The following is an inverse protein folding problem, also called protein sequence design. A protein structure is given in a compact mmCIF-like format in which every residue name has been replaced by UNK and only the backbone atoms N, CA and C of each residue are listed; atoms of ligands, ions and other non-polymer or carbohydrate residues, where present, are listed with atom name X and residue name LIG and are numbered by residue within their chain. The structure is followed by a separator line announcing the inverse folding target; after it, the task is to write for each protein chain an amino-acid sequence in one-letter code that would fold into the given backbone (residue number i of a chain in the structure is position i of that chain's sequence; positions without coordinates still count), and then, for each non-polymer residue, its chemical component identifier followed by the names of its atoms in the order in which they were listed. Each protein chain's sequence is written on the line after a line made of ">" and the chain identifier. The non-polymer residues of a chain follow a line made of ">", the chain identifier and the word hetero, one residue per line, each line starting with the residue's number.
data_IF_076215684481
#
_entry.id   IF_076215684481
#
_cell.length_a   1.000
_cell.length_b   1.000
_cell.length_c   1.000
_cell.angle_alpha   90.00
_cell.angle_beta   90.00
_cell.angle_gamma   90.00
#
_symmetry.space_group_name_H-M   'P 1'
#
loop_
_entity.id
_entity.type
_entity.pdbx_description
1 polymer ?
#
# COMPACT_ATOMS: atom_id res chain seq x y z
N UNK A 1 -10.89 2.72 -4.91
CA UNK A 1 -10.03 2.42 -6.05
C UNK A 1 -9.87 0.71 -6.47
N UNK A 2 -10.52 0.37 -7.55
CA UNK A 2 -10.30 -0.96 -7.60
C UNK A 2 -10.15 -1.75 -8.43
N UNK A 3 -9.30 -3.07 -8.38
CA UNK A 3 -7.95 -3.84 -8.89
C UNK A 3 -7.62 -4.83 -8.59
N UNK A 4 -7.95 -5.75 -7.37
CA UNK A 4 -7.61 -6.56 -6.97
C UNK A 4 -8.14 -8.19 -7.77
N UNK A 5 -9.57 -7.61 -8.06
CA UNK A 5 -10.21 -8.88 -8.87
C UNK A 5 -10.57 -8.42 -10.42
N UNK A 6 -10.21 -7.17 -10.80
CA UNK A 6 -10.31 -6.53 -12.15
C UNK A 6 -9.43 -7.51 -13.14
N UNK A 7 -9.55 -7.18 -14.53
CA UNK A 7 -8.51 -8.17 -15.39
C UNK A 7 -7.35 -7.99 -15.34
N UNK A 8 -6.33 -9.29 -15.47
CA UNK A 8 -4.88 -8.60 -15.78
C UNK A 8 -4.28 -7.50 -16.49
N UNK A 9 -3.47 -7.03 -15.94
CA UNK A 9 -2.89 -5.53 -16.68
C UNK A 9 -1.74 -5.02 -16.43
N UNK A 10 -1.12 -4.19 -17.33
CA UNK A 10 0.30 -3.85 -16.91
C UNK A 10 0.58 -3.18 -15.56
N UNK A 11 -0.45 -2.58 -14.84
CA UNK A 11 -0.58 -2.08 -13.22
C UNK A 11 -0.81 -3.53 -12.23
N UNK A 12 -1.15 -4.55 -12.52
CA UNK A 12 -1.41 -5.41 -11.65
C UNK A 12 -0.53 -5.84 -10.66
N UNK A 13 0.62 -5.11 -10.37
CA UNK A 13 1.91 -5.02 -9.32
C UNK A 13 1.14 -4.22 -8.16
N UNK A 14 0.80 -3.14 -7.88
CA UNK A 14 0.18 -2.60 -7.30
C UNK A 14 -1.12 -3.21 -6.74
N UNK A 15 -2.00 -3.78 -7.57
CA UNK A 15 -3.30 -4.09 -6.92
C UNK A 15 -3.45 -5.59 -6.13
N UNK A 16 -2.53 -6.38 -7.07
CA UNK A 16 -2.66 -7.95 -7.56
C UNK A 16 -1.55 -8.57 -8.03
N UNK A 17 -0.56 -9.02 -8.08
CA UNK A 17 0.46 -9.61 -8.65
C UNK A 17 0.16 -10.64 -9.13
N UNK A 18 -0.66 -11.62 -8.65
CA UNK A 18 -1.12 -12.80 -9.03
C UNK A 18 -1.67 -12.52 -10.72
N UNK A 19 -2.16 -11.71 -10.57
CA UNK A 19 -2.92 -11.21 -12.04
C UNK A 19 -1.89 -11.38 -13.21
N UNK A 20 -0.52 -11.29 -13.09
CA UNK A 20 0.48 -11.07 -14.34
C UNK A 20 0.63 -12.77 -14.61
N UNK A 21 0.36 -13.81 -13.67
CA UNK A 21 0.19 -14.74 -14.19
C UNK A 21 -0.74 -15.49 -15.34
N UNK A 22 -2.00 -14.55 -15.63
CA UNK A 22 -2.86 -14.46 -16.59
C UNK A 22 -2.86 -13.44 -17.92
N UNK A 23 -1.60 -13.17 -17.86
CA UNK A 23 -1.20 -12.09 -18.82
C UNK A 23 -0.52 -13.06 -19.99
N UNK A 24 -1.42 -12.80 -21.15
CA UNK A 24 -0.91 -13.16 -22.74
C UNK A 24 0.33 -12.80 -23.67
N UNK A 25 0.43 -11.81 -23.44
CA UNK A 25 2.17 -11.24 -23.66
C UNK A 25 3.04 -11.40 -23.07
N UNK A 26 4.33 -12.35 -23.23
CA UNK A 26 5.55 -12.54 -22.64
C UNK A 26 5.91 -11.74 -21.53
N UNK A 27 5.85 -10.27 -21.86
CA UNK A 27 6.46 -9.34 -20.66
C UNK A 27 5.45 -7.70 -20.84
N UNK A 28 5.81 -6.86 -20.35
CA UNK A 28 5.22 -5.68 -20.72
C UNK A 28 5.62 -4.64 -19.62
N UNK A 29 5.79 -3.59 -19.81
CA UNK A 29 6.23 -2.02 -19.00
C UNK A 29 5.32 -1.12 -19.09
N UNK A 30 5.14 -0.49 -17.98
CA UNK A 30 4.05 0.60 -17.99
C UNK A 30 4.91 1.71 -17.36
N UNK A 31 4.57 2.58 -17.59
CA UNK A 31 4.97 4.62 -16.74
C UNK A 31 4.03 5.48 -16.36
N UNK A 32 3.65 5.63 -15.24
CA UNK A 32 2.62 6.22 -14.97
C UNK A 32 3.28 7.66 -14.13
N UNK A 33 3.13 9.01 -14.61
CA UNK A 33 2.60 10.38 -14.07
C UNK A 33 1.94 10.99 -13.34
N UNK A 34 1.51 11.46 -11.90
CA UNK A 34 0.03 11.94 -11.88
C UNK A 34 0.66 13.33 -11.21
N UNK A 35 0.60 14.37 -11.70
CA UNK A 35 0.70 15.24 -11.10
C UNK A 35 -0.71 15.80 -9.98
N UNK A 36 -0.14 16.31 -9.17
CA UNK A 36 -1.32 16.05 -8.17
C UNK A 36 -1.54 17.05 -7.88
N UNK A 37 -2.34 17.92 -7.56
CA UNK A 37 -3.45 19.40 -7.02
C UNK A 37 -2.42 20.37 -7.94
N UNK A 38 -1.76 20.46 -8.99
CA UNK A 38 -0.98 21.26 -9.51
C UNK A 38 -1.68 22.90 -9.73
N UNK A 39 -2.68 22.70 -9.50
CA UNK A 39 -3.55 24.65 -9.18
C UNK A 39 -2.94 25.18 -8.05
N UNK A 40 -3.19 24.48 -6.93
CA UNK A 40 -3.40 24.41 -5.25
C UNK A 40 -1.44 24.34 -4.93
N UNK A 41 -0.93 23.65 -5.41
CA UNK A 41 0.46 23.20 -4.68
C UNK A 41 0.97 22.54 -6.46
N UNK A 42 2.51 23.23 -6.84
CA UNK A 42 2.75 22.60 -7.51
C UNK A 42 3.89 21.62 -7.99
N UNK A 43 3.82 20.94 -7.09
CA UNK A 43 5.49 20.15 -7.20
C UNK A 43 4.96 18.87 -6.13
N UNK A 44 4.12 18.24 -5.85
CA UNK A 44 3.22 17.62 -5.81
C UNK A 44 2.96 16.15 -6.76
N UNK A 45 3.98 15.34 -6.72
CA UNK A 45 3.61 14.47 -7.78
C UNK A 45 4.37 12.56 -7.35
N UNK A 46 3.25 11.76 -7.91
CA UNK A 46 3.70 10.60 -8.15
C UNK A 46 4.19 10.06 -9.78
N UNK A 47 5.39 9.48 -9.39
CA UNK A 47 5.90 8.70 -10.05
C UNK A 47 5.54 7.25 -9.99
N UNK A 48 5.30 6.04 -11.20
CA UNK A 48 5.12 4.67 -10.92
C UNK A 48 5.68 4.03 -12.30
N UNK A 49 6.46 3.19 -11.99
CA UNK A 49 7.09 2.48 -12.86
C UNK A 49 6.44 1.00 -12.58
N UNK A 50 6.47 -0.05 -13.98
CA UNK A 50 5.87 -1.39 -13.34
C UNK A 50 6.52 -2.29 -14.86
N UNK A 51 6.77 -3.44 -14.52
CA UNK A 51 6.94 -4.39 -15.57
C UNK A 51 6.93 -5.42 -15.13
N UNK A 52 6.58 -6.41 -15.90
CA UNK A 52 6.70 -8.02 -15.90
C UNK A 52 7.18 -8.58 -16.78
N UNK A 53 7.92 -9.98 -16.36
CA UNK A 53 8.17 -10.78 -17.24
C UNK A 53 7.86 -12.48 -17.24
N UNK A 54 6.98 -13.28 -17.88
CA UNK A 54 6.40 -14.35 -18.04
C UNK A 54 7.98 -15.66 -18.71
N UNK A 55 8.02 -16.28 -17.83
CA UNK A 55 9.10 -17.85 -17.88
C UNK A 55 8.45 -18.83 -18.33
N UNK A 56 6.82 -18.79 -18.46
CA UNK A 56 6.21 -19.89 -19.02
C UNK A 56 5.65 -20.21 -17.63
N UNK A 57 4.55 -21.41 -18.41
CA UNK A 57 3.56 -21.68 -16.71
C UNK A 57 4.34 -22.80 -16.21
N UNK A 58 5.16 -23.44 -16.41
CA UNK A 58 6.54 -24.07 -15.25
C UNK A 58 7.30 -23.16 -14.03
N UNK A 59 7.75 -22.23 -15.06
CA UNK A 59 8.55 -21.22 -14.11
C UNK A 59 8.04 -20.06 -13.52
N UNK A 60 6.37 -19.62 -14.22
CA UNK A 60 6.23 -18.65 -13.47
C UNK A 60 6.16 -17.20 -13.62
N UNK A 61 6.12 -16.27 -13.46
CA UNK A 61 6.39 -14.86 -13.95
C UNK A 61 6.80 -13.60 -13.07
N UNK A 62 8.10 -13.41 -12.88
CA UNK A 62 8.79 -12.34 -12.32
C UNK A 62 8.49 -10.46 -12.80
N UNK A 63 7.98 -9.91 -11.77
CA UNK A 63 7.22 -9.02 -11.99
C UNK A 63 7.78 -7.81 -10.79
N UNK A 64 8.17 -6.46 -10.95
CA UNK A 64 8.60 -5.64 -10.07
C UNK A 64 8.05 -4.13 -10.72
N UNK A 65 8.04 -3.61 -9.44
CA UNK A 65 7.89 -1.97 -9.77
C UNK A 65 8.79 -0.87 -8.77
N UNK A 66 8.59 0.27 -9.42
CA UNK A 66 8.98 1.41 -8.30
C UNK A 66 8.28 2.80 -8.54
N UNK A 67 8.17 2.77 -7.23
CA UNK A 67 7.03 4.16 -7.01
C UNK A 67 8.25 5.30 -6.39
N UNK A 68 7.79 6.79 -6.66
CA UNK A 68 8.46 7.81 -6.37
C UNK A 68 6.92 8.77 -5.86
N UNK A 69 6.97 9.68 -4.55
CA UNK A 69 5.72 10.13 -4.05
C UNK A 69 6.64 11.68 -3.79
N UNK A 70 6.64 12.45 -4.25
CA UNK A 70 6.99 14.00 -3.60
C UNK A 70 5.79 14.68 -3.07
N UNK A 71 6.00 15.37 -1.73
CA UNK A 71 4.93 15.46 -0.82
C UNK A 71 4.75 17.18 -1.02
N UNK A 72 6.02 17.62 -2.36
CA UNK A 72 6.34 19.25 -2.32
C UNK A 72 7.20 19.71 -1.86
N UNK A 73 6.81 21.44 -1.68
CA UNK A 73 7.55 22.23 -0.48
C UNK A 73 6.55 21.99 0.72
N UNK A 74 6.88 22.06 1.80
CA UNK A 74 6.79 22.01 3.29
C UNK A 74 7.42 23.86 3.63
N UNK A 75 6.86 24.67 4.12
CA UNK A 75 7.65 25.78 4.55
C UNK A 75 7.29 25.43 6.09
N UNK A 76 8.81 25.34 7.02
CA UNK A 76 8.60 25.41 8.12
C UNK A 76 8.73 26.65 9.00
N UNK A 77 7.70 27.10 9.73
CA UNK A 77 7.48 28.18 10.47
C UNK A 77 7.75 27.86 11.72
N UNK A 78 8.74 29.08 13.00
CA UNK A 78 8.98 29.40 13.94
C UNK A 78 7.63 29.42 14.46
N UNK A 79 7.25 29.76 16.07
CA UNK A 79 6.22 29.87 17.28
C UNK A 79 5.87 31.70 16.85
N UNK A 80 6.59 31.99 15.83
CA UNK A 80 6.02 33.58 15.78
C UNK A 80 5.65 33.28 14.34
N UNK A 81 5.26 32.26 13.73
CA UNK A 81 4.56 32.33 12.58
C UNK A 81 5.58 32.57 11.40
N UNK A 82 7.20 32.90 11.66
CA UNK A 82 8.42 33.19 10.72
C UNK A 82 8.80 32.09 10.43
N UNK A 83 8.70 32.26 8.88
CA UNK A 83 9.37 30.97 8.26
C UNK A 83 11.03 30.81 8.47
N UNK A 84 11.31 29.90 8.43
CA UNK A 84 13.25 29.46 8.34
C UNK A 84 13.54 28.51 7.62
N UNK A 85 13.19 27.64 7.29
CA UNK A 85 13.61 26.47 6.53
C UNK A 85 12.47 25.99 5.30
N UNK A 86 12.89 25.57 4.77
CA UNK A 86 12.11 24.49 3.66
C UNK A 86 12.47 22.69 3.44
N UNK A 87 11.46 22.20 4.00
CA UNK A 87 11.47 20.81 3.68
C UNK A 87 11.30 20.34 2.55
N UNK A 88 11.83 19.28 1.71
CA UNK A 88 11.26 18.65 0.50
C UNK A 88 10.50 17.25 0.65
N UNK A 89 9.67 16.88 1.82
CA UNK A 89 9.50 15.62 1.90
C UNK A 89 9.31 14.84 0.59
N UNK A 90 9.81 13.58 0.73
CA UNK A 90 9.56 12.03 -0.43
C UNK A 90 9.55 10.64 0.09
N UNK A 91 9.25 9.90 -0.23
CA UNK A 91 8.91 8.49 -0.31
C UNK A 91 8.92 7.71 -1.78
N UNK A 92 9.43 6.67 -1.47
CA UNK A 92 9.92 5.85 -2.81
C UNK A 92 9.54 3.87 -2.02
N UNK A 93 9.50 3.24 -3.06
CA UNK A 93 9.37 1.91 -2.40
C UNK A 93 9.53 0.94 -3.94
N UNK A 94 10.42 0.20 -3.59
CA UNK A 94 10.48 -1.02 -4.66
C UNK A 94 10.05 -2.07 -4.65
N UNK A 95 9.22 -2.88 -5.12
CA UNK A 95 8.83 -3.97 -5.13
C UNK A 95 9.38 -5.24 -6.01
N UNK A 96 9.41 -6.15 -5.32
CA UNK A 96 9.75 -7.34 -6.23
C UNK A 96 8.78 -8.72 -6.45
N UNK A 97 8.02 -9.30 -7.04
CA UNK A 97 7.55 -10.09 -7.07
C UNK A 97 7.64 -11.29 -8.09
N UNK A 98 7.01 -12.76 -7.19
CA UNK A 98 6.69 -13.91 -8.22
C UNK A 98 5.52 -14.31 -7.96
N UNK A 99 5.06 -14.63 -9.14
CA UNK A 99 3.57 -14.91 -9.54
C UNK A 99 3.74 -16.48 -10.07
N UNK A 100 2.56 -17.48 -9.63
CA UNK A 100 2.61 -18.80 -10.47
C UNK A 100 1.41 -19.38 -10.60
N UNK A 101 0.31 -19.90 -11.90
CA UNK A 101 -0.67 -20.33 -11.74
C UNK A 101 -0.47 -21.64 -11.44
N UNK A 102 -1.21 -21.97 -10.13
CA UNK A 102 -1.79 -23.56 -9.19
C UNK A 102 -2.52 -24.20 -9.69
N UNK A 103 -2.98 -23.76 -10.83
CA UNK A 103 -3.94 -24.46 -11.45
C UNK A 103 -4.56 -23.57 -12.74
N UNK A 104 -5.39 -23.96 -13.49
CA UNK A 104 -5.86 -23.53 -14.83
C UNK A 104 -6.32 -22.09 -14.38
N UNK A 105 -7.30 -22.52 -13.22
CA UNK A 105 -7.74 -20.72 -12.99
C UNK A 105 -7.66 -20.03 -11.68
N UNK A 106 -6.26 -20.76 -10.88
CA UNK A 106 -5.81 -19.99 -10.18
C UNK A 106 -4.34 -19.64 -9.77
N UNK A 107 -4.20 -18.62 -9.36
CA UNK A 107 -2.63 -18.37 -9.62
C UNK A 107 -2.40 -17.63 -8.00
N UNK A 108 -1.07 -17.61 -7.68
CA UNK A 108 -0.70 -17.20 -6.07
C UNK A 108 0.57 -16.19 -6.68
N UNK A 109 0.94 -15.19 -5.67
CA UNK A 109 1.90 -14.65 -5.73
C UNK A 109 2.78 -14.05 -4.41
N UNK A 110 3.95 -13.57 -4.37
CA UNK A 110 4.00 -13.30 -3.22
C UNK A 110 5.23 -11.92 -3.90
N UNK A 111 5.30 -11.09 -2.93
CA UNK A 111 5.81 -9.68 -3.61
C UNK A 111 6.65 -9.39 -1.87
N UNK A 112 7.99 -8.70 -2.19
CA UNK A 112 8.96 -8.07 -1.43
C UNK A 112 9.23 -6.56 -1.52
N UNK A 113 8.93 -5.60 -0.53
CA UNK A 113 8.70 -4.63 -0.80
C UNK A 113 10.09 -4.26 0.25
N UNK A 114 10.38 -3.20 -0.45
CA UNK A 114 11.52 -2.25 0.52
C UNK A 114 11.00 -0.61 0.41
N UNK A 115 10.51 0.24 1.37
CA UNK A 115 10.13 1.36 1.60
C UNK A 115 11.23 2.65 2.02
N UNK A 116 11.16 3.73 1.98
CA UNK A 116 11.89 4.53 2.32
C UNK A 116 11.06 6.08 2.49
N UNK A 117 11.08 6.80 3.17
CA UNK A 117 10.51 8.09 3.80
C UNK A 117 11.65 9.12 3.95
N UNK A 118 11.73 10.02 3.48
CA UNK A 118 12.64 11.04 4.54
C UNK A 118 11.60 12.93 4.63
N UNK A 119 10.85 12.74 5.43
CA UNK A 119 10.24 13.01 5.63
C UNK A 119 10.91 15.17 6.09
N UNK A 120 12.46 15.17 6.59
CA UNK A 120 12.37 15.87 6.72
C UNK A 120 13.72 16.67 5.24
N UNK A 121 13.66 16.01 4.25
CA UNK A 121 14.61 16.26 3.11
C UNK A 121 14.90 17.85 3.19
N UNK A 122 16.15 18.10 3.14
CA UNK A 122 16.10 19.30 3.34
C UNK A 122 16.17 20.53 4.19
N UNK A 123 16.40 19.64 5.48
CA UNK A 123 15.98 20.94 6.63
C UNK A 123 17.44 20.57 7.13
N UNK A 124 18.04 21.57 7.88
CA UNK A 124 19.58 21.75 8.40
C UNK A 124 18.83 21.64 9.93
N UNK A 125 19.63 20.32 11.02
CA UNK A 125 19.21 20.20 11.87
C UNK A 125 19.57 21.16 12.84
N UNK A 126 20.86 21.79 12.81
CA UNK A 126 21.45 22.80 13.50
C UNK A 126 20.92 24.19 14.10
N UNK A 127 19.58 23.85 13.64
CA UNK A 127 18.57 25.45 13.62
C UNK A 127 17.36 25.36 14.88
N UNK A 128 17.92 24.14 15.37
CA UNK A 128 16.84 24.03 16.41
C UNK A 128 17.34 23.14 17.60
N UNK A 129 17.74 23.81 18.88
CA UNK A 129 18.28 23.11 19.83
C UNK A 129 17.27 22.35 20.86
N UNK A 130 16.02 21.99 20.38
CA UNK A 130 15.30 22.05 21.24
C UNK A 130 14.22 20.74 20.27
N UNK A 131 14.58 20.43 18.89
CA UNK A 131 13.65 19.21 18.18
C UNK A 131 14.53 18.31 18.48
N UNK A 132 13.52 16.94 18.41
CA UNK A 132 13.78 15.62 18.10
C UNK A 132 14.40 15.78 16.90
N UNK A 133 16.03 15.15 16.80
CA UNK A 133 16.26 14.93 15.06
C UNK A 133 15.67 14.13 14.40
N UNK A 134 14.96 14.43 13.42
CA UNK A 134 14.24 13.32 12.42
C UNK A 134 15.13 13.02 11.20
N UNK A 135 15.40 11.57 11.25
CA UNK A 135 15.95 11.11 10.49
C UNK A 135 14.81 10.72 9.26
N UNK A 136 16.11 10.48 8.20
CA UNK A 136 14.86 9.18 6.86
C UNK A 136 14.76 7.91 7.50
N UNK A 137 13.29 7.50 7.28
CA UNK A 137 13.20 5.18 7.77
C UNK A 137 12.97 5.07 6.41
N UNK A 138 13.00 3.51 6.90
CA UNK A 138 12.96 2.57 5.51
C UNK A 138 12.54 1.37 6.53
N UNK A 139 11.95 0.64 5.58
CA UNK A 139 11.40 -0.81 6.05
C UNK A 139 11.18 -1.54 5.01
N UNK A 140 10.59 -2.95 5.71
CA UNK A 140 10.84 -3.75 4.97
C UNK A 140 9.00 -4.48 4.55
N UNK A 141 8.72 -4.46 3.78
CA UNK A 141 7.41 -5.64 3.78
C UNK A 141 6.93 -6.55 2.82
N UNK A 142 6.23 -7.44 3.04
CA UNK A 142 5.94 -8.31 2.06
C UNK A 142 4.24 -8.59 1.39
N UNK A 143 4.30 -8.52 0.45
CA UNK A 143 2.66 -9.00 -0.07
C UNK A 143 2.19 -10.32 -0.20
N UNK A 144 1.07 -11.03 -0.26
CA UNK A 144 0.38 -12.25 -0.58
C UNK A 144 -0.83 -12.03 -1.09
N UNK A 145 -0.69 -12.58 -2.20
CA UNK A 145 -1.89 -12.53 -3.49
C UNK A 145 -2.10 -14.03 -3.98
N UNK A 146 -3.39 -13.70 -4.11
CA UNK A 146 -4.49 -14.52 -5.08
C UNK A 146 -5.59 -14.06 -5.96
N UNK A 147 -5.77 -14.89 -7.17
CA UNK A 147 -6.49 -14.68 -7.67
C UNK A 147 -7.09 -15.97 -8.98
N UNK A 148 -8.16 -16.03 -8.70
CA UNK A 148 -8.94 -16.70 -9.37
C UNK A 148 -9.82 -16.36 -10.73
N UNK A 149 -9.75 -17.24 -12.08
CA UNK A 149 -9.86 -16.16 -13.15
C UNK A 149 -10.73 -17.33 -13.96
N UNK A 150 -11.92 -17.58 -14.19
CA UNK A 150 -12.98 -18.53 -15.29
C UNK A 150 -13.64 -17.99 -16.13
N UNK A 151 -12.76 -18.48 -17.19
CA UNK A 151 -14.08 -18.04 -18.78
C UNK A 151 -15.70 -19.21 -18.18
N UNK A 152 -16.06 -18.43 -18.97
CA UNK A 152 -17.36 -18.82 -19.00
C UNK A 152 -18.27 -18.50 -20.48
N UNK A 153 -18.31 -19.40 -21.18
CA UNK A 153 -18.63 -19.25 -22.76
C UNK A 153 -20.20 -19.01 -22.59
N UNK A 154 -20.14 -18.02 -23.19
CA UNK A 154 -21.73 -17.60 -23.50
C UNK A 154 -22.08 -17.93 -25.22
N UNK A 155 -23.56 -17.57 -25.68
CA UNK A 155 -24.08 -17.88 -26.65
C UNK A 155 -23.08 -16.41 -27.46
N UNK A 156 -23.18 -15.08 -27.09
CA UNK A 156 -22.30 -14.28 -26.86
C UNK A 156 -21.02 -13.70 -26.97
N UNK A 157 -20.16 -14.71 -26.94
CA UNK A 157 -18.62 -14.55 -26.54
C UNK A 157 -18.23 -15.45 -24.83
N UNK A 158 -17.10 -15.19 -25.14
CA UNK A 158 -16.57 -15.44 -23.60
C UNK A 158 -16.67 -14.06 -22.53
N UNK A 159 -16.97 -14.75 -21.11
CA UNK A 159 -17.24 -13.76 -20.41
C UNK A 159 -16.56 -14.44 -19.14
N UNK A 160 -16.12 -13.68 -18.27
CA UNK A 160 -15.35 -14.38 -17.06
C UNK A 160 -15.57 -13.85 -15.90
N UNK A 161 -15.79 -14.61 -14.96
CA UNK A 161 -16.08 -14.37 -13.58
C UNK A 161 -14.05 -14.72 -12.93
N UNK A 162 -14.01 -13.62 -11.30
CA UNK A 162 -12.84 -13.71 -11.42
C UNK A 162 -12.59 -13.10 -9.52
N UNK A 163 -12.04 -13.73 -8.46
CA UNK A 163 -11.96 -12.93 -7.65
C UNK A 163 -10.45 -12.64 -6.84
N UNK A 164 -10.31 -12.04 -6.57
CA UNK A 164 -8.57 -10.98 -6.12
C UNK A 164 -8.67 -11.19 -4.59
N UNK A 165 -7.88 -11.58 -3.93
CA UNK A 165 -7.51 -11.55 -2.36
C UNK A 165 -5.85 -11.07 -2.98
N UNK A 166 -5.73 -9.82 -1.79
CA UNK A 166 -4.41 -9.60 -1.67
C UNK A 166 -4.37 -9.09 -0.11
N UNK A 167 -3.06 -9.44 0.88
CA UNK A 167 -2.80 -9.21 1.93
C UNK A 167 -1.62 -7.83 1.40
N UNK A 168 -1.31 -6.88 1.31
CA UNK A 168 0.19 -6.25 1.53
C UNK A 168 0.51 -5.26 2.44
N UNK A 169 1.59 -4.95 2.30
CA UNK A 169 2.53 -4.14 3.46
C UNK A 169 2.36 -4.78 4.61
N UNK A 170 2.57 -6.24 4.57
CA UNK A 170 2.83 -7.24 5.85
C UNK A 170 4.87 -6.86 6.32
N UNK A 171 4.91 -5.78 6.89
CA UNK A 171 6.16 -5.42 7.33
C UNK A 171 6.08 -5.05 8.46
N UNK A 172 7.31 -4.24 8.98
CA UNK A 172 7.99 -3.56 10.15
C UNK A 172 7.08 -2.50 10.13
N UNK A 173 7.61 -1.52 11.41
CA UNK A 173 7.12 -0.54 11.39
C UNK A 173 8.50 0.87 11.22
N UNK A 174 7.83 2.08 10.60
CA UNK A 174 8.95 3.10 10.35
C UNK A 174 9.43 3.72 11.92
N UNK A 175 10.26 4.36 11.88
CA UNK A 175 10.89 5.47 13.16
C UNK A 175 11.43 6.53 12.21
N UNK A 176 11.46 7.56 12.36
CA UNK A 176 11.95 8.75 12.41
C UNK A 176 12.54 9.45 13.15
N UNK A 177 12.53 8.89 14.78
CA UNK A 177 13.73 9.62 15.62
C UNK A 177 14.13 9.00 16.68
N UNK A 178 14.90 7.78 15.98
CA UNK A 178 16.05 7.07 16.87
C UNK A 178 15.40 5.60 17.37
N UNK A 179 13.89 5.56 16.82
CA UNK A 179 13.08 4.23 17.50
C UNK A 179 12.48 4.57 18.20
N UNK A 180 12.67 6.17 19.04
CA UNK A 180 11.68 6.22 20.21
C UNK A 180 10.14 6.21 19.60
N UNK A 181 9.47 6.55 18.37
CA UNK A 181 8.39 6.64 18.10
C UNK A 181 7.85 5.39 16.93
N UNK A 182 7.52 4.50 17.17
CA UNK A 182 7.60 3.45 16.10
C UNK A 182 5.96 3.97 15.82
N UNK A 183 5.75 3.77 13.98
CA UNK A 183 4.53 4.12 13.49
C UNK A 183 4.35 2.80 12.51
N UNK A 184 3.27 2.12 12.48
CA UNK A 184 2.45 1.12 11.49
C UNK A 184 2.71 1.65 10.18
N UNK A 185 3.05 0.81 9.02
CA UNK A 185 2.85 1.16 7.79
C UNK A 185 1.05 0.44 7.24
N UNK A 186 1.12 1.02 6.57
CA UNK A 186 -0.25 0.71 6.06
C UNK A 186 -0.54 -0.67 5.33
N UNK A 187 -0.43 -1.49 6.32
CA UNK A 187 -1.40 -3.18 6.10
C UNK A 187 -2.65 -3.12 5.68
N UNK A 188 -2.85 -3.72 4.32
CA UNK A 188 -3.62 -3.66 4.07
C UNK A 188 -4.93 -5.19 3.31
N UNK A 189 -5.97 -5.33 3.98
CA UNK A 189 -6.35 -6.85 3.34
C UNK A 189 -7.16 -5.94 2.22
N UNK A 190 -7.63 -6.52 0.75
CA UNK A 190 -8.38 -6.45 -0.35
C UNK A 190 -8.46 -7.83 -0.64
N UNK A 191 -10.28 -8.11 -0.88
CA UNK A 191 -11.39 -9.01 -1.13
C UNK A 191 -12.01 -8.20 -2.07
N UNK A 192 -12.28 -8.96 -3.67
CA UNK A 192 -12.69 -8.57 -4.82
C UNK A 192 -13.38 -9.53 -5.57
N UNK A 193 -14.41 -8.97 -5.89
CA UNK A 193 -15.07 -10.39 -7.01
C UNK A 193 -15.52 -9.50 -8.20
N UNK A 194 -14.96 -9.83 -9.67
CA UNK A 194 -15.71 -9.44 -10.69
C UNK A 194 -16.33 -10.29 -11.56
N UNK A 195 -17.24 -9.43 -12.32
CA UNK A 195 -17.77 -10.43 -13.73
C UNK A 195 -17.91 -9.24 -14.74
N UNK A 196 -17.18 -10.43 -16.24
CA UNK A 196 -17.27 -9.24 -17.41
C UNK A 196 -18.32 -9.79 -18.32
N UNK A 197 -18.92 -9.32 -19.20
CA UNK A 197 -19.98 -9.87 -19.84
C UNK A 197 -19.79 -9.38 -21.34
N UNK A 198 -19.34 -9.87 -22.03
CA UNK A 198 -19.63 -9.47 -23.79
C UNK A 198 -21.15 -9.48 -23.92
N UNK A 199 -20.89 -8.23 -24.83
CA UNK A 199 -22.20 -7.65 -25.24
C UNK A 199 -22.25 -7.91 -27.20
N UNK A 200 -21.32 -7.68 -27.63
CA UNK A 200 -20.24 -8.14 -28.89
C UNK A 200 -19.45 -7.84 -28.88
N UNK A 201 -18.95 -8.14 -30.14
CA UNK A 201 -17.38 -8.75 -30.15
C UNK A 201 -16.50 -7.06 -29.89
N UNK A 202 -17.23 -6.13 -29.47
CA UNK A 202 -16.11 -4.62 -29.46
C UNK A 202 -16.30 -4.20 -28.10
N UNK A 203 -18.07 -4.93 -27.50
CA UNK A 203 -18.20 -3.94 -26.27
C UNK A 203 -18.47 -5.00 -25.58
N UNK A 204 -17.81 -4.95 -23.87
CA UNK A 204 -17.67 -5.87 -22.77
C UNK A 204 -18.32 -4.52 -21.47
N UNK A 205 -19.19 -5.20 -20.32
CA UNK A 205 -19.14 -4.46 -19.60
C UNK A 205 -18.82 -5.72 -18.35
N UNK A 206 -18.34 -4.99 -17.51
CA UNK A 206 -17.56 -5.52 -16.15
C UNK A 206 -18.39 -5.02 -15.17
N UNK A 207 -18.45 -5.90 -13.94
CA UNK A 207 -19.13 -5.16 -12.90
C UNK A 207 -17.96 -5.93 -11.63
N UNK A 208 -17.74 -5.18 -11.00
CA UNK A 208 -16.32 -5.02 -9.53
C UNK A 208 -17.05 -4.91 -8.70
N UNK A 209 -16.89 -5.49 -7.07
CA UNK A 209 -17.02 -4.83 -5.74
C UNK A 209 -15.98 -5.85 -5.20
N UNK A 210 -15.31 -4.28 -4.55
CA UNK A 210 -13.91 -4.72 -3.73
C UNK A 210 -14.39 -4.41 -2.26
N UNK A 211 -13.58 -5.16 -1.21
CA UNK A 211 -13.38 -4.96 0.33
C UNK A 211 -12.62 -4.69 0.54
N UNK A 212 -11.96 -3.58 1.09
CA UNK A 212 -11.00 -3.11 1.70
C UNK A 212 -10.77 -2.86 2.96
N UNK A 213 -9.85 -3.16 4.09
CA UNK A 213 -9.07 -3.26 5.55
C UNK A 213 -8.32 -3.11 5.75
N UNK A 214 -7.61 -1.80 5.96
CA UNK A 214 -6.58 -1.39 6.73
C UNK A 214 -6.34 -2.17 7.80
N UNK A 215 -5.29 -3.59 7.73
CA UNK A 215 -4.69 -3.82 9.18
C UNK A 215 -3.76 -3.39 9.74
N UNK A 216 -4.17 -1.85 10.70
CA UNK A 216 -3.47 -0.67 11.61
C UNK A 216 -4.64 -0.53 12.64
N UNK A 217 -3.87 -0.91 13.86
CA UNK A 217 -4.46 -0.85 14.88
C UNK A 217 -4.78 0.06 15.15
N UNK A 218 -6.22 0.48 16.18
CA UNK A 218 -6.35 2.27 15.91
C UNK A 218 -5.80 2.38 16.85
N UNK A 219 -5.24 3.92 17.00
CA UNK A 219 -4.24 4.83 18.19
C UNK A 219 -4.76 4.92 19.38
N UNK A 220 -6.10 5.48 19.60
CA UNK A 220 -7.32 5.49 20.55
C UNK A 220 -8.25 4.39 20.44
N UNK A 221 -7.79 3.25 20.76
CA UNK A 221 -8.10 1.77 21.19
C UNK A 221 -9.17 1.75 22.24
N UNK A 222 -9.77 1.31 22.32
CA UNK A 222 -10.89 0.30 23.72
C UNK A 222 -9.78 0.06 24.81
N UNK A 223 -8.77 -0.29 24.22
CA UNK A 223 -7.78 -1.94 24.81
C UNK A 223 -6.63 -0.37 25.01
N UNK A 224 -6.69 0.55 24.97
CA UNK A 224 -5.33 1.64 25.42
C UNK A 224 -5.89 2.09 26.84
N UNK A 225 -5.60 0.83 27.81
CA UNK A 225 -6.26 1.39 29.15
C UNK A 225 -5.14 1.81 30.16
N UNK A 226 -5.09 2.20 31.25
CA UNK A 226 -3.76 2.19 32.49
C UNK A 226 -4.67 1.18 33.29
N UNK A 227 -3.89 0.45 34.34
CA UNK A 227 -4.51 -0.23 35.63
C UNK A 227 -6.10 -0.05 36.00
N UNK A 228 -6.16 1.37 36.30
CA UNK A 228 -7.28 1.52 36.64
C UNK A 228 -8.51 1.79 36.02
N UNK A 229 -8.08 1.02 34.29
CA UNK A 229 -9.05 1.26 33.30
C UNK A 229 -9.63 2.70 32.84
N UNK A 230 -8.99 3.44 32.34
CA UNK A 230 -8.76 5.21 32.20
C UNK A 230 -8.17 4.73 30.81
N UNK A 231 -8.57 5.71 29.84
CA UNK A 231 -8.03 6.07 28.45
C UNK A 231 -6.80 6.63 29.03
N UNK A 232 -6.02 5.65 28.07
CA UNK A 232 -4.27 6.19 27.97
C UNK A 232 -4.38 7.77 27.20
N UNK A 233 -3.42 8.72 27.49
CA UNK A 233 -2.98 9.93 26.67
C UNK A 233 -1.90 10.19 26.38
N UNK A 234 -1.40 11.08 25.67
CA UNK A 234 -0.34 12.08 25.66
C UNK A 234 1.31 10.72 25.37
N UNK A 235 1.95 10.38 26.13
CA UNK A 235 3.36 9.88 26.37
C UNK A 235 2.93 8.43 26.60
N UNK A 236 1.93 8.17 27.14
CA UNK A 236 1.52 6.90 27.88
C UNK A 236 1.00 6.10 26.35
N UNK A 237 0.01 6.98 25.68
CA UNK A 237 -0.28 6.35 24.46
C UNK A 237 0.22 6.16 24.06
N UNK A 238 1.23 6.61 23.73
CA UNK A 238 2.53 6.54 22.23
C UNK A 238 3.29 5.41 22.71
N UNK A 239 3.79 5.30 23.72
CA UNK A 239 4.38 4.32 23.97
C UNK A 239 4.00 2.70 24.14
N UNK A 240 2.17 3.09 24.44
CA UNK A 240 1.86 1.73 24.51
C UNK A 240 1.36 1.30 22.67
N UNK A 241 1.34 1.96 21.78
CA UNK A 241 0.75 1.83 20.73
C UNK A 241 2.41 1.55 19.50
N UNK A 242 3.22 2.24 20.25
CA UNK A 242 4.56 1.60 19.95
C UNK A 242 4.97 0.70 20.33
N UNK A 243 4.61 -0.25 21.84
CA UNK A 243 5.05 -1.66 22.06
C UNK A 243 3.83 -2.75 21.05
N UNK A 244 3.20 -2.54 20.49
CA UNK A 244 1.98 -3.40 19.51
C UNK A 244 3.50 -3.48 18.74
N UNK A 245 3.27 -5.14 18.39
CA UNK A 245 4.06 -5.77 17.59
C UNK A 245 3.40 -5.99 16.36
N UNK A 246 3.60 -5.65 15.16
CA UNK A 246 2.90 -5.91 13.49
C UNK A 246 1.93 -6.90 13.55
N UNK A 247 2.49 -8.40 13.68
CA UNK A 247 1.61 -9.25 13.70
C UNK A 247 -0.06 -9.05 14.80
N UNK A 248 0.85 -8.44 15.93
CA UNK A 248 -0.54 -8.03 16.52
C UNK A 248 -1.43 -7.04 16.28
N UNK A 249 -0.55 -6.16 15.65
CA UNK A 249 -1.73 -4.87 15.25
C UNK A 249 -2.24 -5.50 14.07
N UNK A 250 -1.93 -6.52 13.01
CA UNK A 250 -2.53 -7.03 12.20
C UNK A 250 -4.03 -7.68 12.31
N UNK A 251 -4.68 -8.67 13.78
CA UNK A 251 -5.15 -9.06 14.15
C UNK A 251 -5.70 -8.41 14.83
N UNK A 252 -5.05 -7.33 16.05
CA UNK A 252 -6.33 -6.38 16.84
C UNK A 252 -6.74 -5.94 15.85
N UNK A 253 -6.62 -4.89 14.59
CA UNK A 253 -7.55 -4.04 13.75
C UNK A 253 -8.82 -4.39 13.45
N UNK A 254 -9.25 -6.06 13.56
CA UNK A 254 -10.60 -6.72 13.45
C UNK A 254 -11.69 -6.59 14.28
N UNK A 255 -11.24 -6.22 15.51
CA UNK A 255 -12.13 -6.24 16.28
C UNK A 255 -11.53 -4.77 17.36
N UNK A 256 -10.74 -4.47 17.00
CA UNK A 256 -10.50 -2.49 17.56
C UNK A 256 -11.13 -1.52 16.99
N UNK A 257 -12.03 -1.06 18.01
CA UNK A 257 -13.08 0.16 17.53
C UNK A 257 -12.55 1.43 18.45
N UNK A 258 -12.41 2.60 18.16
CA UNK A 258 -12.33 3.61 18.73
C UNK A 258 -12.79 3.50 19.97
N UNK A 259 -12.02 4.05 21.14
CA UNK A 259 -12.37 4.11 22.26
C UNK A 259 -13.79 5.51 22.69
N UNK A 260 -14.77 5.14 23.32
CA UNK A 260 -15.87 6.25 23.15
C UNK A 260 -15.40 6.66 24.48
N UNK A 261 -14.74 8.07 23.96
CA UNK A 261 -14.07 9.13 25.25
C UNK A 261 -15.98 10.00 25.53
N UNK A 262 -16.28 9.08 26.80
CA UNK A 262 -17.77 10.05 27.09
C UNK A 262 -17.43 11.54 28.04
#
# INVERSE_FOLDING_TARGET
>A
DLGVATNPDLNSQHWNPAKYSFMESKGGITANYTPWLTKLVTDIDLAYLAGYYNMGDMAGTISGSFSYFSMGAVQLVDYTGTAFQEAHPNEWAIDLAYSRKLHEYVSMAVALRFLYSDLNNGVNSSVTENSTEMHPAWTMAADVALYYRQPISLPMGDSYFALGFNLSNLGGKMAYDDGDTQNFIPANMRLGVSYELPFDDYNRLMFSVEANKMLVPTYQSKYALNEDGEALTGQQLKEWYSSISSPKGWIQSFHDAPGYVD
#
